data_IF_229489203458
#
_entry.id   IF_229489203458
#
_cell.length_a   1.000
_cell.length_b   1.000
_cell.length_c   1.000
_cell.angle_alpha   90.00
_cell.angle_beta   90.00
_cell.angle_gamma   90.00
#
_symmetry.space_group_name_H-M   'P 1'
#
loop_
_entity.id
_entity.type
_entity.pdbx_description
1 polymer ?
#
# COMPACT_ATOMS: atom_id res chain seq x y z
N UNK A 1 -10.44 24.22 7.35
CA UNK A 1 -9.00 23.49 7.05
C UNK A 1 -9.38 22.06 6.77
N UNK A 2 -8.48 21.22 5.88
CA UNK A 2 -8.70 19.58 6.03
C UNK A 2 -7.93 19.03 6.96
N UNK A 3 -8.90 17.96 7.88
CA UNK A 3 -8.45 17.40 9.10
C UNK A 3 -7.97 16.59 8.89
N UNK A 4 -7.21 15.77 9.82
CA UNK A 4 -6.51 14.30 9.98
C UNK A 4 -7.81 13.49 10.18
N UNK A 5 -7.65 12.29 9.77
CA UNK A 5 -8.92 11.01 9.88
C UNK A 5 -8.16 9.92 10.82
N UNK A 6 -9.06 9.07 11.61
CA UNK A 6 -9.08 8.15 12.01
C UNK A 6 -10.53 7.16 11.59
N UNK A 7 -10.57 6.12 12.33
CA UNK A 7 -11.68 5.06 12.51
C UNK A 7 -12.77 5.60 12.99
N UNK A 8 -13.74 5.58 12.91
CA UNK A 8 -15.15 5.76 13.87
C UNK A 8 -15.25 4.61 14.77
N UNK A 9 -15.41 3.01 14.14
CA UNK A 9 -15.32 2.26 14.99
C UNK A 9 -14.30 1.41 14.88
N UNK A 10 -13.96 0.30 16.12
CA UNK A 10 -13.33 -0.89 15.50
C UNK A 10 -13.82 -1.80 14.94
N UNK A 11 -13.07 -1.98 14.02
CA UNK A 11 -13.26 -3.42 12.56
C UNK A 11 -12.03 -4.44 12.69
N UNK A 12 -12.67 -5.33 13.10
CA UNK A 12 -11.91 -6.89 12.90
C UNK A 12 -12.32 -7.83 11.46
N UNK A 13 -11.07 -8.22 11.02
CA UNK A 13 -11.27 -9.36 9.89
C UNK A 13 -10.11 -10.41 10.34
N UNK A 14 -10.60 -11.41 9.43
CA UNK A 14 -9.37 -12.78 9.82
C UNK A 14 -9.53 -13.34 8.43
N UNK A 15 -7.96 -13.68 8.56
CA UNK A 15 -7.69 -14.38 6.83
C UNK A 15 -5.93 -14.86 7.42
N UNK A 16 -5.20 -15.36 6.25
CA UNK A 16 -4.38 -16.19 6.11
C UNK A 16 -2.97 -15.13 5.89
N UNK A 17 -1.42 -15.24 6.33
CA UNK A 17 -0.62 -14.76 5.62
C UNK A 17 -0.57 -15.46 4.33
N UNK A 18 -0.14 -14.53 3.30
CA UNK A 18 0.50 -15.04 1.97
C UNK A 18 1.78 -15.77 1.90
N UNK A 19 2.16 -15.36 2.47
CA UNK A 19 3.79 -15.88 2.65
C UNK A 19 4.09 -16.89 4.09
N UNK A 20 3.66 -16.45 5.04
CA UNK A 20 3.34 -17.24 6.27
C UNK A 20 2.76 -18.59 6.19
N UNK A 21 1.50 -18.18 5.58
CA UNK A 21 0.59 -19.57 5.56
C UNK A 21 -0.35 -18.97 7.08
N UNK A 22 -0.24 -18.51 7.86
CA UNK A 22 -0.74 -18.37 8.92
C UNK A 22 -2.04 -18.15 9.78
N UNK A 23 -2.71 -18.28 10.41
CA UNK A 23 -4.17 -17.81 10.72
C UNK A 23 -3.81 -16.24 11.54
N UNK A 24 -4.25 -15.13 10.83
CA UNK A 24 -4.09 -14.04 11.44
C UNK A 24 -5.70 -13.35 12.03
N UNK A 25 -5.65 -12.40 13.12
CA UNK A 25 -6.64 -11.76 13.79
C UNK A 25 -6.23 -10.61 13.38
N UNK A 26 -6.43 -9.79 12.53
CA UNK A 26 -6.45 -8.43 12.24
C UNK A 26 -7.38 -7.05 12.84
N UNK A 27 -7.31 -6.17 14.35
CA UNK A 27 -8.13 -5.80 14.46
C UNK A 27 -7.57 -3.96 14.34
N UNK A 28 -8.61 -3.27 13.50
CA UNK A 28 -8.52 -1.69 13.34
C UNK A 28 -8.68 -1.17 14.19
N UNK A 29 -7.84 -0.48 15.53
CA UNK A 29 -9.01 0.87 15.92
C UNK A 29 -8.31 2.34 15.59
N UNK A 30 -9.59 2.79 16.21
CA UNK A 30 -8.77 4.77 16.28
C UNK A 30 -7.99 5.09 16.77
N UNK A 31 -6.67 5.81 16.45
CA UNK A 31 -5.69 6.30 16.82
C UNK A 31 -5.62 7.41 17.33
N UNK A 32 -5.10 8.49 18.13
CA UNK A 32 -5.15 10.18 18.73
C UNK A 32 -4.46 10.73 17.25
N UNK A 33 -4.57 12.37 17.65
CA UNK A 33 -3.85 13.10 16.42
C UNK A 33 -2.52 12.71 16.79
N UNK A 34 -1.76 12.63 15.33
CA UNK A 34 -0.17 12.39 15.32
C UNK A 34 0.30 11.08 15.76
N UNK A 35 -0.69 10.43 15.75
CA UNK A 35 -0.09 8.82 16.45
C UNK A 35 0.14 8.10 14.87
N UNK A 36 -0.50 8.64 13.62
CA UNK A 36 0.16 8.02 12.07
C UNK A 36 -0.40 6.82 12.41
N UNK A 37 0.02 5.75 11.44
CA UNK A 37 0.02 4.07 11.05
C UNK A 37 0.96 3.24 11.92
N UNK A 38 0.12 2.94 13.34
CA UNK A 38 1.31 2.36 14.29
C UNK A 38 0.61 0.61 14.01
N UNK A 39 1.45 -0.42 13.92
CA UNK A 39 1.20 -1.85 13.54
C UNK A 39 1.46 -2.77 15.47
N UNK A 40 0.86 -3.52 15.72
CA UNK A 40 0.94 -4.25 17.27
C UNK A 40 0.93 -5.50 17.43
N UNK A 41 2.25 -6.22 17.36
CA UNK A 41 1.78 -7.92 17.69
C UNK A 41 1.53 -7.93 19.04
N UNK A 42 0.30 -8.52 18.84
CA UNK A 42 -0.59 -8.31 20.35
C UNK A 42 -0.27 -9.95 20.95
N UNK A 43 -0.06 -10.92 19.94
CA UNK A 43 0.28 -12.26 20.54
C UNK A 43 1.73 -12.35 21.10
N UNK A 44 2.62 -11.23 21.37
CA UNK A 44 4.06 -11.29 22.06
C UNK A 44 3.56 -10.53 23.38
N UNK A 45 4.06 -11.02 24.58
CA UNK A 45 4.30 -10.53 25.89
C UNK A 45 5.87 -9.86 26.33
N UNK A 46 6.01 -8.51 26.08
CA UNK A 46 5.53 -7.51 26.25
C UNK A 46 4.61 -7.46 24.88
N UNK A 47 3.72 -6.63 24.62
CA UNK A 47 3.06 -6.01 22.92
C UNK A 47 4.39 -5.31 22.65
N UNK A 48 4.67 -5.15 21.59
CA UNK A 48 5.30 -4.87 20.27
C UNK A 48 4.92 -3.95 19.50
N UNK A 49 5.25 -2.75 19.48
CA UNK A 49 4.59 -1.75 18.58
C UNK A 49 5.89 -1.48 17.10
N UNK A 50 5.07 -1.15 16.38
CA UNK A 50 6.08 -0.58 15.21
C UNK A 50 5.39 0.52 14.47
N UNK A 51 6.18 1.69 14.12
CA UNK A 51 5.22 2.60 13.25
C UNK A 51 5.54 2.20 11.41
N UNK A 52 4.47 2.30 11.24
CA UNK A 52 4.46 2.21 9.32
C UNK A 52 5.35 3.85 8.97
N UNK A 53 6.57 3.41 9.03
CA UNK A 53 7.62 4.52 8.75
C UNK A 53 8.67 3.40 7.75
N UNK A 54 9.01 4.37 7.07
CA UNK A 54 10.05 3.90 5.77
C UNK A 54 11.68 3.48 6.15
N UNK A 55 11.82 4.29 7.64
CA UNK A 55 12.97 3.60 8.60
C UNK A 55 12.57 2.38 9.08
N UNK A 56 11.91 1.96 9.87
CA UNK A 56 11.22 0.93 10.22
C UNK A 56 11.27 -0.29 9.39
N UNK A 57 11.19 -0.51 7.89
CA UNK A 57 11.17 -1.53 6.74
C UNK A 57 12.61 -1.54 6.85
N UNK A 58 12.51 -3.32 6.71
CA UNK A 58 13.58 -4.24 7.02
C UNK A 58 14.37 -5.04 6.05
N UNK A 59 12.79 -5.17 5.66
CA UNK A 59 12.93 -6.48 4.35
C UNK A 59 12.19 -6.09 3.25
N UNK A 60 12.18 -6.22 2.53
CA UNK A 60 11.63 -6.03 0.65
C UNK A 60 11.60 -6.83 -0.09
N UNK A 61 11.68 -8.14 0.13
CA UNK A 61 11.74 -9.53 -0.18
C UNK A 61 10.11 -9.63 -0.64
N UNK A 62 9.66 -9.83 -1.76
CA UNK A 62 8.44 -10.23 -2.08
C UNK A 62 6.78 -9.14 -1.17
N UNK A 63 7.42 -8.83 -0.41
CA UNK A 63 6.27 -7.93 0.64
C UNK A 63 7.32 -6.59 1.17
N UNK A 64 6.39 -5.81 1.10
CA UNK A 64 7.45 -4.64 2.68
C UNK A 64 7.44 -5.01 4.51
N UNK A 65 8.35 -5.21 4.96
CA UNK A 65 8.41 -6.05 6.09
C UNK A 65 8.71 -4.83 6.99
N UNK A 66 8.08 -4.56 8.07
CA UNK A 66 8.40 -3.55 9.24
C UNK A 66 9.43 -4.21 10.31
N UNK A 67 10.11 -3.98 11.22
CA UNK A 67 10.64 -4.32 12.12
C UNK A 67 11.19 -3.16 13.15
N UNK A 68 10.75 -3.83 14.47
CA UNK A 68 11.58 -3.25 15.83
C UNK A 68 12.35 -4.26 16.24
N UNK A 69 13.59 -4.19 16.85
CA UNK A 69 14.60 -5.40 16.77
C UNK A 69 14.11 -6.76 16.03
N UNK A 70 14.06 -7.51 16.87
CA UNK A 70 13.78 -8.77 16.24
C UNK A 70 12.19 -9.31 15.77
N UNK A 71 11.43 -8.31 15.89
CA UNK A 71 10.07 -8.14 15.82
C UNK A 71 10.12 -7.45 14.52
N UNK A 72 9.17 -8.62 13.81
CA UNK A 72 8.81 -8.08 12.27
C UNK A 72 6.69 -7.89 12.06
N UNK A 73 6.43 -7.19 11.44
CA UNK A 73 5.29 -7.21 10.59
C UNK A 73 5.48 -7.40 9.14
N UNK A 74 4.72 -8.61 8.56
CA UNK A 74 5.17 -8.64 6.76
C UNK A 74 3.86 -8.19 5.92
N UNK A 75 4.15 -7.69 4.75
CA UNK A 75 3.01 -7.72 4.03
C UNK A 75 2.09 -7.06 4.58
N UNK A 76 2.80 -5.55 4.63
CA UNK A 76 2.05 -4.06 5.45
C UNK A 76 1.52 -2.85 4.20
N UNK A 77 1.83 -3.48 2.23
CA UNK A 77 1.59 -2.59 1.52
C UNK A 77 0.26 -2.53 1.41
N UNK A 78 -0.59 -4.01 1.14
CA UNK A 78 -1.83 -3.88 0.53
C UNK A 78 -3.08 -3.39 1.62
N UNK A 79 -2.83 -3.16 2.64
CA UNK A 79 -3.26 -2.55 3.75
C UNK A 79 -3.22 -1.21 3.83
N UNK A 80 -1.89 -0.63 4.02
CA UNK A 80 -1.45 0.80 3.98
C UNK A 80 -2.10 1.29 2.47
N UNK A 81 -2.08 0.77 1.54
CA UNK A 81 -2.74 0.88 0.31
C UNK A 81 -3.90 1.68 0.44
N UNK A 82 -4.66 0.60 0.91
CA UNK A 82 -6.06 1.37 1.58
C UNK A 82 -6.33 2.54 2.34
N UNK A 83 -5.68 2.30 3.56
CA UNK A 83 -5.18 3.25 3.94
C UNK A 83 -5.30 4.75 3.46
N UNK A 84 -4.15 4.92 2.71
CA UNK A 84 -3.88 6.02 1.62
C UNK A 84 -4.99 6.39 1.02
N UNK A 85 -5.48 5.60 0.07
CA UNK A 85 -6.59 5.82 -0.79
C UNK A 85 -7.47 6.23 0.05
N UNK A 86 -7.89 5.76 1.37
CA UNK A 86 -9.22 6.19 2.13
C UNK A 86 -8.95 8.06 2.76
N UNK A 87 -7.41 7.92 2.74
CA UNK A 87 -6.65 9.19 3.50
C UNK A 87 -6.91 9.20 5.35
N UNK A 88 -6.69 8.06 5.66
CA UNK A 88 -6.41 7.57 7.02
C UNK A 88 -4.94 8.20 7.53
N UNK A 89 -5.25 8.70 8.48
CA UNK A 89 -3.97 9.44 9.02
C UNK A 89 -3.51 8.93 10.47
N UNK A 90 -4.73 8.46 10.82
CA UNK A 90 -3.77 7.74 12.42
C UNK A 90 -4.83 6.33 12.91
N UNK A 91 -3.99 5.20 13.03
CA UNK A 91 -4.81 4.32 13.25
C UNK A 91 -4.20 3.11 14.11
N UNK A 92 -4.50 2.25 14.80
CA UNK A 92 -3.57 1.37 15.52
C UNK A 92 -4.14 -0.02 14.66
N UNK A 93 -2.98 -1.18 14.45
CA UNK A 93 -3.25 -1.88 13.25
C UNK A 93 -2.64 -3.23 14.25
N UNK A 94 -3.75 -4.02 15.07
CA UNK A 94 -3.22 -5.06 16.46
C UNK A 94 -3.25 -6.17 15.04
N UNK A 95 -2.14 -7.46 15.13
CA UNK A 95 -2.33 -8.95 14.41
C UNK A 95 -1.74 -9.19 15.85
N UNK A 96 -2.88 -10.81 15.39
CA UNK A 96 -2.15 -12.50 16.23
C UNK A 96 -1.14 -12.57 15.56
N UNK A 97 -0.17 -12.38 14.64
CA UNK A 97 0.63 -12.78 14.11
C UNK A 97 1.49 -12.08 13.45
N UNK A 98 2.43 -12.92 12.80
CA UNK A 98 3.76 -11.96 11.76
C UNK A 98 2.94 -10.87 10.63
N UNK A 99 2.48 -11.77 10.54
CA UNK A 99 2.35 -10.77 8.49
C UNK A 99 0.65 -10.89 8.75
N UNK A 100 0.01 -9.70 8.04
CA UNK A 100 -1.04 -9.06 7.52
C UNK A 100 -1.95 -10.22 6.55
N UNK A 101 -3.33 -10.03 6.87
CA UNK A 101 -3.90 -10.85 6.21
C UNK A 101 -3.69 -10.77 4.51
N UNK A 102 -3.70 -11.83 3.80
CA UNK A 102 -3.85 -11.49 2.57
C UNK A 102 -5.07 -10.80 1.89
N UNK A 103 -6.15 -11.14 2.36
CA UNK A 103 -7.41 -11.27 1.88
C UNK A 103 -7.62 -11.94 0.53
N UNK A 104 -8.32 -11.18 -0.56
CA UNK A 104 -8.30 -11.47 -1.85
C UNK A 104 -7.49 -11.32 -2.65
N UNK A 105 -6.04 -10.96 -2.18
CA UNK A 105 -4.70 -10.28 -2.81
C UNK A 105 -4.95 -8.72 -3.17
N UNK A 106 -5.87 -8.19 -2.96
CA UNK A 106 -5.98 -6.94 -2.71
C UNK A 106 -6.28 -5.97 -1.77
N UNK A 107 -6.61 -4.73 -1.75
CA UNK A 107 -6.77 -3.55 -1.33
C UNK A 107 -8.26 -3.98 -0.88
N UNK A 108 -9.35 -4.11 -1.91
CA UNK A 108 -10.41 -4.42 -1.66
C UNK A 108 -11.10 -4.26 -0.67
N UNK A 109 -10.99 -5.99 0.20
CA UNK A 109 -11.40 -5.89 1.06
C UNK A 109 -11.28 -4.94 2.54
N UNK A 110 -10.26 -4.66 2.75
CA UNK A 110 -9.35 -3.15 3.33
C UNK A 110 -10.26 -2.17 3.22
N UNK A 111 -10.49 -1.68 2.13
CA UNK A 111 -11.47 -0.38 1.52
C UNK A 111 -12.82 -0.65 1.89
N UNK A 112 -13.27 -2.20 2.04
CA UNK A 112 -14.87 -1.93 2.22
C UNK A 112 -14.69 -2.22 3.84
N UNK A 113 -14.01 -2.59 4.66
CA UNK A 113 -13.85 -2.91 6.19
C UNK A 113 -13.99 -1.33 6.66
N UNK A 114 -12.94 -0.65 6.01
CA UNK A 114 -12.65 0.89 6.70
C UNK A 114 -13.25 1.17 6.41
N UNK A 115 -14.14 1.19 5.41
CA UNK A 115 -15.44 2.27 4.93
C UNK A 115 -16.93 1.90 5.64
N UNK A 116 -16.87 0.70 6.41
CA UNK A 116 -18.14 -0.17 7.17
C UNK A 116 -18.16 0.10 8.63
N UNK A 117 -16.67 0.63 9.10
CA UNK A 117 -16.56 1.17 10.03
C UNK A 117 -16.88 2.55 10.51
N UNK A 118 -16.50 3.45 9.06
CA UNK A 118 -16.50 4.78 9.04
C UNK A 118 -15.18 5.46 9.52
N UNK A 119 -15.49 6.58 8.76
CA UNK A 119 -13.58 7.73 8.99
C UNK A 119 -14.56 8.43 10.00
N UNK A 120 -13.94 8.90 11.06
CA UNK A 120 -14.17 10.29 11.79
C UNK A 120 -12.86 11.04 11.80
N UNK A 121 -13.29 12.95 11.42
CA UNK A 121 -12.15 13.58 11.79
C UNK A 121 -11.64 14.45 12.54
N UNK A 122 -10.33 14.20 12.88
CA UNK A 122 -10.16 14.48 14.36
C UNK A 122 -9.76 16.38 14.08
N UNK A 123 -9.87 16.90 15.17
CA UNK A 123 -9.67 18.48 15.39
C UNK A 123 -7.78 18.74 15.17
N UNK A 124 -7.44 18.53 13.88
CA UNK A 124 -5.93 18.44 13.35
C UNK A 124 -5.68 18.93 12.25
N UNK A 125 -5.07 19.66 11.93
CA UNK A 125 -4.57 19.99 10.08
C UNK A 125 -4.20 18.30 10.08
N UNK A 126 -4.58 18.52 8.70
CA UNK A 126 -3.75 16.57 7.73
C UNK A 126 -2.81 17.66 7.33
N UNK A 127 -1.52 16.65 7.38
CA UNK A 127 -0.93 17.30 7.08
C UNK A 127 -0.05 16.39 5.20
N UNK A 128 0.41 16.99 4.65
CA UNK A 128 0.75 16.43 3.43
C UNK A 128 2.41 16.55 3.00
N UNK A 129 3.17 15.77 2.38
CA UNK A 129 4.41 15.93 1.65
C UNK A 129 4.45 16.72 0.31
N UNK A 130 4.34 17.59 0.35
CA UNK A 130 4.73 18.03 -0.89
C UNK A 130 6.19 18.10 -1.80
N UNK A 131 6.25 17.70 -2.95
CA UNK A 131 7.48 17.36 -3.93
C UNK A 131 7.69 19.00 -4.45
N UNK A 132 8.91 19.32 -3.74
CA UNK A 132 9.63 20.35 -5.08
C UNK A 132 10.55 20.16 -6.09
N UNK A 133 11.60 19.31 -5.78
CA UNK A 133 12.18 18.76 -6.69
C UNK A 133 12.37 17.71 -7.51
N UNK A 134 12.75 17.16 -8.02
CA UNK A 134 12.87 15.74 -8.36
C UNK A 134 13.85 15.29 -7.92
N UNK A 135 13.26 13.81 -7.24
CA UNK A 135 14.48 12.93 -6.83
C UNK A 135 14.45 11.62 -7.04
N UNK A 136 15.39 10.89 -7.78
CA UNK A 136 15.41 9.55 -8.68
C UNK A 136 16.71 8.75 -8.13
N UNK A 137 15.90 7.37 -7.77
CA UNK A 137 16.89 6.22 -7.75
C UNK A 137 16.68 5.12 -8.61
N UNK A 138 17.79 4.71 -9.11
CA UNK A 138 18.37 3.83 -10.25
C UNK A 138 18.77 2.52 -9.62
N UNK A 139 18.67 1.40 -10.02
CA UNK A 139 19.51 -0.05 -9.95
C UNK A 139 19.05 -0.83 -11.38
N UNK A 140 20.40 -1.62 -11.76
CA UNK A 140 19.75 -2.59 -12.81
C UNK A 140 18.96 -2.18 -13.94
N UNK A 141 19.50 -0.98 -14.52
CA UNK A 141 17.73 -0.50 -15.52
C UNK A 141 16.93 -0.10 -14.95
N UNK A 142 16.36 -0.63 -13.46
CA UNK A 142 15.11 -0.33 -12.91
C UNK A 142 14.96 1.40 -12.28
N UNK A 143 14.06 2.11 -12.29
CA UNK A 143 14.30 3.50 -11.62
C UNK A 143 12.84 3.65 -10.68
N UNK A 144 12.86 4.60 -9.60
CA UNK A 144 11.77 4.82 -8.59
C UNK A 144 11.53 6.20 -8.80
N UNK A 145 10.89 7.34 -8.60
CA UNK A 145 11.29 8.92 -8.67
C UNK A 145 9.61 9.38 -9.13
N UNK A 146 10.30 10.34 -8.12
CA UNK A 146 9.51 11.28 -7.37
C UNK A 146 9.42 12.93 -8.38
N UNK A 147 8.59 13.22 -9.00
CA UNK A 147 8.87 14.64 -9.73
C UNK A 147 7.39 15.52 -9.05
N UNK A 148 7.70 16.75 -9.03
CA UNK A 148 6.85 18.00 -8.51
C UNK A 148 5.27 17.73 -9.34
N UNK A 149 4.33 18.00 -8.56
CA UNK A 149 2.86 18.09 -9.19
C UNK A 149 1.90 18.33 -8.69
N UNK A 150 0.93 19.30 -8.94
CA UNK A 150 -0.44 19.85 -8.51
C UNK A 150 -0.92 18.98 -8.19
N UNK A 151 -1.23 17.46 -7.45
CA UNK A 151 -2.24 16.92 -7.06
C UNK A 151 -1.28 15.45 -6.68
N UNK A 152 -1.89 14.17 -6.91
CA UNK A 152 -1.17 12.65 -6.87
C UNK A 152 -1.77 11.95 -7.80
N UNK A 153 -0.41 11.68 -8.71
CA UNK A 153 -0.40 10.28 -9.32
C UNK A 153 0.51 9.67 -9.65
N UNK A 154 0.39 8.58 -9.88
CA UNK A 154 1.16 7.19 -9.89
C UNK A 154 0.82 6.80 -11.14
N UNK A 155 2.55 6.95 -11.62
CA UNK A 155 2.99 6.17 -13.36
C UNK A 155 3.45 4.64 -13.17
N UNK A 156 3.13 3.71 -13.76
CA UNK A 156 3.94 2.27 -13.47
C UNK A 156 4.37 1.53 -14.59
N UNK A 157 5.27 1.21 -15.04
CA UNK A 157 5.53 0.50 -16.49
C UNK A 157 6.23 -0.82 -15.61
N UNK A 158 5.88 -2.00 -15.81
CA UNK A 158 6.13 -3.48 -15.39
C UNK A 158 6.82 -4.03 -17.11
N UNK A 159 7.97 -4.55 -16.96
CA UNK A 159 8.48 -5.43 -18.19
C UNK A 159 9.00 -6.72 -17.97
N UNK A 160 7.21 -7.58 -17.86
CA UNK A 160 7.94 -8.79 -17.73
C UNK A 160 8.54 -9.91 -19.15
N UNK A 161 9.87 -10.61 -18.76
CA UNK A 161 9.74 -11.46 -20.12
C UNK A 161 8.93 -12.75 -19.50
N UNK A 162 7.79 -12.38 -20.24
CA UNK A 162 6.85 -13.58 -19.83
C UNK A 162 5.68 -13.63 -20.95
N UNK A 163 5.49 -14.82 -21.91
CA UNK A 163 5.01 -14.51 -23.13
C UNK A 163 3.34 -14.34 -23.01
N UNK A 164 2.62 -14.40 -22.27
CA UNK A 164 1.41 -13.82 -22.19
C UNK A 164 1.06 -12.41 -21.22
N UNK A 165 1.95 -11.97 -20.81
CA UNK A 165 2.39 -10.79 -19.79
C UNK A 165 2.86 -9.14 -21.25
N UNK A 166 3.90 -9.62 -22.23
CA UNK A 166 4.57 -9.16 -23.42
C UNK A 166 3.60 -8.60 -24.24
N UNK A 167 1.84 -9.33 -24.16
CA UNK A 167 1.46 -8.67 -25.17
C UNK A 167 0.07 -7.87 -24.78
N UNK A 168 -0.05 -8.12 -23.42
CA UNK A 168 -0.87 -6.92 -22.31
C UNK A 168 -0.21 -5.88 -22.25
N UNK A 169 -1.08 -4.76 -21.76
CA UNK A 169 -0.59 -3.29 -21.14
C UNK A 169 -0.16 -3.50 -19.96
N UNK A 170 1.15 -2.70 -20.56
CA UNK A 170 2.11 -3.22 -19.38
C UNK A 170 2.56 -1.66 -18.56
N UNK A 171 2.09 -0.50 -19.11
CA UNK A 171 1.79 0.94 -18.39
C UNK A 171 0.55 1.32 -18.16
N UNK A 172 0.47 2.25 -17.39
CA UNK A 172 -0.25 2.79 -16.43
C UNK A 172 -0.30 4.05 -15.85
N UNK A 173 -0.89 4.99 -15.60
CA UNK A 173 -1.24 6.00 -14.87
C UNK A 173 -2.48 6.47 -14.27
N UNK A 174 -2.57 6.59 -13.00
CA UNK A 174 -3.53 7.38 -12.59
C UNK A 174 -3.20 8.34 -12.00
N UNK A 175 -4.16 9.21 -12.05
CA UNK A 175 -4.25 10.78 -11.57
C UNK A 175 -5.43 10.33 -10.38
N UNK A 176 -5.23 10.70 -9.02
CA UNK A 176 -6.23 10.57 -8.37
C UNK A 176 -6.77 11.77 -7.68
N UNK A 177 -6.99 13.06 -8.74
CA UNK A 177 -7.65 14.47 -8.97
C UNK A 177 -8.80 13.78 -9.59
N UNK A 178 -8.75 12.93 -10.89
CA UNK A 178 -10.01 12.48 -11.13
C UNK A 178 -10.25 11.27 -11.86
N UNK A 179 -9.26 10.50 -10.86
CA UNK A 179 -9.46 8.87 -10.76
C UNK A 179 -10.06 8.14 -9.37
N UNK A 180 -11.18 7.52 -9.05
CA UNK A 180 -11.31 6.86 -7.79
C UNK A 180 -10.24 5.78 -7.56
N UNK A 181 -9.65 6.11 -6.54
CA UNK A 181 -8.77 4.56 -6.18
C UNK A 181 -9.59 3.21 -6.12
N UNK A 182 -10.84 3.59 -5.19
CA UNK A 182 -11.72 2.82 -4.59
C UNK A 182 -12.11 1.75 -6.10
N UNK A 183 -12.42 2.25 -7.36
CA UNK A 183 -12.86 2.09 -8.23
C UNK A 183 -11.80 1.18 -9.29
N UNK A 184 -10.80 1.88 -9.35
CA UNK A 184 -9.59 1.76 -10.43
C UNK A 184 -8.27 0.39 -9.75
N UNK A 185 -8.28 1.20 -8.84
CA UNK A 185 -6.85 0.80 -8.20
C UNK A 185 -7.39 -0.91 -7.46
N UNK A 186 -8.09 -0.41 -6.21
CA UNK A 186 -8.24 -1.11 -5.39
C UNK A 186 -8.15 -2.37 -5.24
N UNK A 187 -9.14 -2.64 -6.11
CA UNK A 187 -9.38 -4.24 -6.10
C UNK A 187 -8.20 -5.00 -7.58
N UNK A 188 -7.44 -4.52 -7.57
CA UNK A 188 -6.18 -5.39 -8.17
C UNK A 188 -5.37 -6.23 -7.71
N UNK A 189 -5.34 -7.57 -7.59
CA UNK A 189 -5.02 -8.57 -6.82
C UNK A 189 -3.09 -8.75 -7.74
N UNK A 190 -2.85 -9.31 -6.23
CA UNK A 190 -1.36 -9.72 -6.73
C UNK A 190 -1.05 -10.76 -7.29
N UNK A 191 -0.13 -11.27 -8.09
CA UNK A 191 -0.03 -12.01 -9.23
C UNK A 191 1.37 -12.69 -8.93
N UNK A 192 1.67 -14.09 -9.28
CA UNK A 192 2.97 -14.68 -9.05
C UNK A 192 2.62 -15.98 -10.35
N UNK A 193 3.70 -16.35 -10.51
CA UNK A 193 4.14 -17.58 -11.91
C UNK A 193 3.87 -18.62 -11.59
N UNK A 194 3.51 -19.54 -12.08
CA UNK A 194 2.83 -21.19 -11.47
C UNK A 194 4.52 -21.57 -11.44
N UNK A 195 5.26 -21.51 -12.49
CA UNK A 195 6.73 -21.63 -12.22
C UNK A 195 7.82 -21.78 -11.23
N UNK A 196 6.94 -20.92 -10.25
CA UNK A 196 7.88 -19.71 -9.67
C UNK A 196 7.46 -20.37 -7.81
N UNK A 197 5.95 -20.97 -7.70
CA UNK A 197 5.24 -21.29 -6.18
C UNK A 197 6.23 -22.76 -5.72
N UNK A 198 6.35 -23.60 -6.77
CA UNK A 198 7.24 -24.78 -5.64
C UNK A 198 8.63 -24.18 -5.50
N UNK A 199 9.16 -23.11 -5.97
CA UNK A 199 10.70 -22.87 -4.93
C UNK A 199 10.10 -21.55 -3.86
N UNK A 200 9.19 -20.86 -4.43
CA UNK A 200 8.76 -20.06 -2.89
C UNK A 200 8.38 -21.18 -2.12
N UNK A 201 7.64 -22.30 -2.42
CA UNK A 201 7.28 -22.99 -1.33
C UNK A 201 8.27 -23.53 -0.46
N UNK A 202 9.22 -23.91 -0.79
CA UNK A 202 10.73 -24.66 -0.28
C UNK A 202 11.53 -23.53 0.37
N UNK A 203 11.27 -22.50 0.51
CA UNK A 203 11.70 -21.13 0.97
C UNK A 203 10.62 -20.60 1.85
N UNK A 204 9.85 -21.50 2.25
CA UNK A 204 8.90 -20.99 3.63
C UNK A 204 8.18 -19.44 2.81
N UNK A 205 7.99 -19.27 1.75
CA UNK A 205 6.97 -18.56 0.92
C UNK A 205 6.02 -18.50 0.17
N UNK A 206 4.82 -17.97 0.31
CA UNK A 206 3.65 -18.42 -0.76
C UNK A 206 2.89 -19.34 -0.10
N UNK A 207 3.33 -19.84 1.77
CA UNK A 207 2.36 -20.82 2.53
C UNK A 207 0.76 -20.89 2.00
N UNK A 208 0.59 -19.49 1.89
CA UNK A 208 -1.19 -18.89 2.13
C UNK A 208 -1.67 -19.02 1.17
N UNK A 209 -0.86 -18.66 -0.22
CA UNK A 209 -1.14 -18.18 -2.04
C UNK A 209 -1.82 -19.33 -2.08
N UNK A 210 -3.27 -19.13 -3.12
CA UNK A 210 -4.07 -19.91 -3.83
C UNK A 210 -4.22 -19.08 -4.96
N UNK A 211 -5.33 -19.45 -6.05
CA UNK A 211 -6.30 -18.74 -6.86
C UNK A 211 -7.42 -17.96 -6.35
N UNK A 212 -7.69 -17.85 -4.67
CA UNK A 212 -8.95 -17.19 -4.61
C UNK A 212 -8.18 -15.81 -4.04
N UNK A 213 -6.92 -15.43 -3.80
CA UNK A 213 -5.92 -14.87 -3.20
C UNK A 213 -4.79 -14.36 -4.05
N UNK A 214 -4.47 -15.10 -4.76
CA UNK A 214 -3.58 -14.13 -6.46
C UNK A 214 -3.68 -14.49 -7.17
N UNK A 215 -3.67 -13.85 -8.54
CA UNK A 215 -3.84 -13.86 -9.95
C UNK A 215 -2.42 -15.13 -10.06
N UNK A 216 -2.76 -16.11 -11.05
CA UNK A 216 -1.69 -17.56 -11.08
C UNK A 216 -1.60 -17.61 -12.49
N UNK A 217 0.10 -17.05 -12.86
CA UNK A 217 0.04 -17.17 -13.90
C UNK A 217 0.77 -18.24 -14.52
N UNK A 218 0.55 -19.11 -15.34
CA UNK A 218 1.51 -20.13 -16.54
C UNK A 218 1.65 -19.42 -17.42
N UNK A 219 2.06 -20.62 -18.45
CA UNK A 219 3.40 -20.16 -19.43
C UNK A 219 1.93 -19.74 -20.59
N UNK A 220 0.75 -20.02 -20.61
CA UNK A 220 -0.09 -19.58 -21.57
C UNK A 220 -1.23 -18.64 -20.96
N UNK A 221 -1.50 -18.33 -19.62
CA UNK A 221 -2.46 -17.74 -19.29
C UNK A 221 -2.76 -17.55 -17.65
N UNK A 222 -3.70 -17.03 -17.85
CA UNK A 222 -4.03 -16.95 -16.66
C UNK A 222 -4.94 -18.43 -15.69
N UNK A 223 -4.80 -19.00 -14.79
CA UNK A 223 -5.48 -20.46 -14.17
C UNK A 223 -6.49 -19.60 -13.35
N UNK A 224 -6.88 -18.46 -12.98
CA UNK A 224 -8.00 -18.25 -12.20
C UNK A 224 -9.39 -18.24 -12.93
N UNK A 225 -10.47 -18.85 -12.58
CA UNK A 225 -11.84 -19.54 -13.94
C UNK A 225 -11.93 -17.81 -14.21
N UNK A 226 -12.08 -17.34 -13.06
CA UNK A 226 -13.39 -15.95 -13.49
C UNK A 226 -12.09 -14.84 -14.01
N UNK A 227 -11.14 -14.68 -14.17
CA UNK A 227 -9.75 -14.70 -15.07
C UNK A 227 -9.59 -13.02 -14.27
N UNK A 228 -9.53 -11.70 -15.15
CA UNK A 228 -8.91 -10.56 -15.04
C UNK A 228 -9.74 -9.79 -14.48
N UNK A 229 -10.13 -9.07 -12.84
CA UNK A 229 -10.46 -7.52 -12.97
C UNK A 229 -10.48 -6.46 -13.77
N UNK A 230 -9.65 -6.61 -14.38
CA UNK A 230 -9.13 -5.56 -15.20
C UNK A 230 -8.08 -5.70 -16.21
N UNK A 231 -8.62 -5.46 -17.41
CA UNK A 231 -7.21 -6.04 -18.47
C UNK A 231 -5.74 -5.59 -18.18
N UNK A 232 -5.68 -4.87 -17.59
CA UNK A 232 -4.28 -3.95 -17.20
C UNK A 232 -4.36 -4.38 -15.11
N UNK A 233 -5.19 -4.89 -14.99
CA UNK A 233 -4.95 -5.50 -13.43
C UNK A 233 -3.50 -5.85 -12.88
N UNK A 234 -2.25 -6.29 -13.68
CA UNK A 234 -1.10 -6.46 -12.96
C UNK A 234 -0.34 -5.03 -12.60
N UNK A 235 -0.20 -4.33 -13.78
CA UNK A 235 0.45 -3.19 -13.73
C UNK A 235 -0.51 -2.25 -12.81
N UNK A 236 -1.92 -2.34 -12.96
CA UNK A 236 -2.44 -1.51 -11.88
C UNK A 236 -2.37 -1.81 -10.13
N UNK A 237 -2.22 -3.47 -9.68
CA UNK A 237 -1.40 -3.83 -8.70
C UNK A 237 -0.01 -3.09 -8.14
N UNK A 238 0.69 -3.08 -9.62
CA UNK A 238 2.05 -2.51 -8.91
C UNK A 238 2.11 -0.75 -8.46
N UNK A 239 0.63 -0.30 -9.08
CA UNK A 239 0.62 0.73 -8.99
C UNK A 239 -0.09 0.88 -7.30
N UNK A 240 -1.18 0.19 -6.73
CA UNK A 240 -1.00 -0.39 -5.67
C UNK A 240 -0.87 -0.60 -4.39
N UNK A 241 0.60 -1.38 -4.75
CA UNK A 241 1.68 -1.96 -3.93
C UNK A 241 2.37 -0.24 -3.85
N UNK A 242 2.58 0.44 -5.19
CA UNK A 242 3.44 1.56 -4.62
C UNK A 242 2.63 3.07 -3.97
N UNK A 243 1.21 2.78 -3.87
CA UNK A 243 0.47 3.68 -3.31
C UNK A 243 0.91 3.33 -1.63
N UNK A 244 0.98 1.95 -1.21
CA UNK A 244 1.40 1.76 -0.01
C UNK A 244 2.32 1.68 0.54
N UNK A 245 3.51 1.13 -0.27
CA UNK A 245 5.17 1.55 0.05
C UNK A 245 5.23 3.27 0.30
N UNK A 246 4.48 4.00 -0.76
CA UNK A 246 4.55 5.60 -0.38
C UNK A 246 4.17 6.39 0.80
N UNK A 247 3.04 5.70 1.51
CA UNK A 247 2.85 5.95 2.64
C UNK A 247 3.37 5.49 3.96
N UNK A 248 4.94 4.85 4.04
CA UNK A 248 5.59 4.74 4.64
C UNK A 248 6.54 6.17 4.67
N UNK A 249 5.99 7.20 4.08
CA UNK A 249 6.55 8.71 4.51
C UNK A 249 5.35 9.26 5.95
N UNK A 250 4.14 8.07 5.84
CA UNK A 250 3.38 8.67 7.39
C UNK A 250 2.55 9.80 7.08
N UNK A 251 2.88 10.65 5.73
CA UNK A 251 1.90 11.83 5.57
C UNK A 251 1.08 11.26 4.03
N UNK A 252 0.28 11.68 3.31
CA UNK A 252 -0.17 12.08 2.11
C UNK A 252 0.73 12.45 1.04
N UNK A 253 0.64 12.32 0.16
CA UNK A 253 2.29 12.87 -0.78
C UNK A 253 1.41 14.15 -2.35
N UNK A 254 1.45 14.87 -2.29
CA UNK A 254 1.65 16.17 -3.19
C UNK A 254 2.99 16.01 -4.23
N UNK A 255 2.66 15.48 -5.63
CA UNK A 255 3.54 15.17 -6.03
C UNK A 255 3.21 13.60 -7.50
N UNK A 256 3.95 13.32 -7.97
CA UNK A 256 4.00 12.41 -9.15
C UNK A 256 4.91 10.78 -8.88
N UNK A 257 4.71 10.34 -8.78
CA UNK A 257 5.46 8.87 -8.67
C UNK A 257 5.27 8.35 -9.92
N UNK A 258 6.88 8.23 -10.28
CA UNK A 258 6.96 6.94 -11.69
C UNK A 258 8.15 6.28 -11.27
N UNK A 259 7.49 4.83 -11.43
CA UNK A 259 8.19 3.24 -11.14
C UNK A 259 8.07 2.97 -12.62
N UNK A 260 9.33 2.29 -13.37
CA UNK A 260 9.83 1.61 -14.20
C UNK A 260 10.64 0.55 -13.19
N UNK A 261 10.01 -1.40 -13.67
CA UNK A 261 9.60 -2.14 -13.10
C UNK A 261 10.62 -2.10 -11.55
N UNK A 262 10.07 -1.15 -11.06
CA UNK A 262 9.99 -1.06 -9.49
C UNK A 262 9.28 -1.94 -8.58
N UNK A 263 9.73 -2.04 -7.56
CA UNK A 263 9.22 -2.94 -6.30
C UNK A 263 9.74 -2.27 -4.86
N UNK A 264 9.07 -3.39 -3.94
CA UNK A 264 9.24 -2.72 -2.69
C UNK A 264 10.95 -2.06 -2.02
N UNK A 265 11.53 -2.65 -2.64
CA UNK A 265 12.91 -2.55 -2.37
C UNK A 265 13.58 -1.17 -2.65
N UNK A 266 13.39 -0.60 -4.24
CA UNK A 266 13.65 0.46 -4.71
C UNK A 266 12.66 1.95 -4.34
N UNK A 267 11.31 1.51 -3.86
CA UNK A 267 10.40 2.17 -3.95
C UNK A 267 10.60 2.90 -2.22
N UNK A 268 11.02 1.79 -1.38
CA UNK A 268 11.67 2.02 0.22
C UNK A 268 13.27 2.91 0.41
N UNK A 269 13.88 2.74 -0.98
CA UNK A 269 15.17 3.51 -1.32
C UNK A 269 14.85 4.99 -1.88
N UNK A 270 14.01 5.01 -2.62
CA UNK A 270 13.26 6.80 -3.11
C UNK A 270 12.94 7.33 -2.18
N UNK A 271 12.25 6.29 -0.89
CA UNK A 271 11.46 7.26 0.41
C UNK A 271 12.70 7.80 0.99
N UNK A 272 13.91 6.88 1.39
CA UNK A 272 15.44 7.13 1.99
C UNK A 272 15.79 8.47 1.50
N UNK A 273 15.58 8.01 -0.18
CA UNK A 273 16.41 9.26 -0.57
C UNK A 273 15.61 10.40 -0.24
N UNK A 274 13.97 10.63 -0.66
CA UNK A 274 13.39 11.99 -0.64
C UNK A 274 14.00 12.32 1.35
N UNK A 275 13.55 11.19 2.46
CA UNK A 275 13.78 12.11 3.52
C UNK A 275 15.34 12.84 3.54
N UNK A 276 16.40 12.32 3.22
CA UNK A 276 17.25 12.89 3.71
C UNK A 276 17.61 14.00 2.42
N UNK A 277 17.05 14.14 1.80
CA UNK A 277 16.97 15.63 0.90
C UNK A 277 16.02 16.58 1.32
N UNK A 278 15.76 16.96 2.30
CA UNK A 278 15.67 18.36 2.96
C UNK A 278 14.99 19.15 1.78
N UNK A 279 15.62 19.66 1.03
CA UNK A 279 15.70 20.31 0.50
C UNK A 279 14.44 19.97 -1.54
N UNK A 280 13.67 18.56 -1.59
CA UNK A 280 13.48 18.03 -2.56
C UNK A 280 11.88 18.14 -1.96
N UNK A 281 11.58 18.38 -0.22
CA UNK A 281 10.26 18.62 0.14
C UNK A 281 9.86 19.49 1.00
N UNK A 282 8.46 19.36 1.17
CA UNK A 282 7.87 20.75 2.24
C UNK A 282 6.81 19.66 2.97
N UNK A 283 6.69 19.78 4.34
CA UNK A 283 4.98 19.75 4.80
C UNK A 283 4.30 20.73 4.76
N UNK A 284 3.16 20.84 4.26
CA UNK A 284 2.07 21.73 3.68
C UNK A 284 0.51 20.95 4.68
N UNK A 285 -0.36 22.39 4.84
CA UNK A 285 -1.17 22.09 5.80
C UNK A 285 -2.34 23.18 4.96
N UNK A 286 -4.22 22.88 4.57
CA UNK A 286 -4.58 23.50 3.72
C UNK A 286 -5.77 23.87 5.20
N UNK A 287 -5.97 25.07 5.00
CA UNK A 287 -7.04 25.98 5.97
C UNK A 287 -8.77 25.79 5.30
N UNK A 288 -8.38 25.57 3.95
CA UNK A 288 -9.69 26.18 3.35
C UNK A 288 -9.59 24.44 2.14
N UNK A 289 -10.00 23.90 2.29
CA UNK A 289 -10.31 22.55 1.52
C UNK A 289 -10.77 22.51 -0.26
N UNK A 290 -11.51 23.59 -0.44
CA UNK A 290 -11.46 24.35 -2.14
C UNK A 290 -10.22 24.20 -2.69
N UNK A 291 -9.00 24.81 -2.22
CA UNK A 291 -8.17 25.12 -2.81
C UNK A 291 -6.47 24.38 -2.50
N UNK A 292 -7.08 23.07 -2.11
CA UNK A 292 -5.97 21.59 -2.11
C UNK A 292 -6.38 21.07 -3.69
N UNK A 293 -5.10 20.87 -3.91
CA UNK A 293 -4.67 19.91 -5.39
C UNK A 293 -5.47 18.65 -5.20
N UNK A 294 -5.49 18.16 -3.84
CA UNK A 294 -6.07 16.69 -3.17
C UNK A 294 -7.29 16.45 -2.73
N UNK A 295 -8.32 16.46 -3.47
CA UNK A 295 -9.47 16.02 -2.52
C UNK A 295 -10.31 14.98 -1.82
N UNK A 296 -10.42 14.49 -1.06
CA UNK A 296 -10.92 13.19 -0.39
C UNK A 296 -12.46 13.07 -0.01
N UNK A 297 -12.69 11.78 -0.51
CA UNK A 297 -13.91 11.71 -0.30
C UNK A 297 -14.83 12.08 0.96
N UNK A 298 -15.84 12.39 1.25
CA UNK A 298 -16.60 12.77 2.38
C UNK A 298 -16.70 11.82 3.37
N UNK A 299 -16.69 11.59 4.93
CA UNK A 299 -16.92 10.79 5.54
C UNK A 299 -18.18 10.16 5.30
N UNK A 300 -19.02 9.07 5.30
CA UNK A 300 -20.11 8.93 5.05
C UNK A 300 -20.70 8.66 6.11
N UNK A 301 -21.82 9.45 6.87
CA UNK A 301 -22.06 8.63 8.03
C UNK A 301 -22.83 7.39 8.08
N UNK A 302 -22.24 6.51 8.53
CA UNK A 302 -22.86 5.06 8.82
C UNK A 302 -24.39 5.39 9.53
N UNK A 303 -25.35 4.94 8.64
CA UNK A 303 -26.36 4.92 9.07
C UNK A 303 -27.02 3.99 9.77
#
# INVERSE_FOLDING_TARGET
>A
MIKQRTLKNIIRATGIGLHSGEKVYLTLKPAPVNAGIVFFRTDLEPVVQINAHALNVGDTTLSTTLFNGDVKVDTVEHLLSAMAGLGIDNAYVELSASEVPIMDGSAGPFVFLIQSAGLEEQDAPKKFIRILKEVCVEEDGKYAKFVPFEGFKVSFEIDFDHPYLKNRTQTASVDFSSTSFVKEVSRARTFGFMKDIEYLRKHNLALGGSVENAIVVDKDGVLNEDGLRYEDEFVKHKILDAIGDLYLLGNSLIGEYQGFKSGHGLNNRLLRALIAQEDAWEVVTFEDASTAPISYMRPVAAV
#
